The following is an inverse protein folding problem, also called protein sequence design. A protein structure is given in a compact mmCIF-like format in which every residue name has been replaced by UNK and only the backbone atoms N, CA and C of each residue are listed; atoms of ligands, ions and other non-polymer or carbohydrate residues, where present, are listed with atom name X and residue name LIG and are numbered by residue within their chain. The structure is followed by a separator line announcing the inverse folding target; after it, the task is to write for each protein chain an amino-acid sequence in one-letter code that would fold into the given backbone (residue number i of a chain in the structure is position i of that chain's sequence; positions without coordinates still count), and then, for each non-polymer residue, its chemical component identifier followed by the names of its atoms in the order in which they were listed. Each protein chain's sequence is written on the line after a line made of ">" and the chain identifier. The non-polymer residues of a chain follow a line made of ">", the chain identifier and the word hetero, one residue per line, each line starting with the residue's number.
data_IF_793829468867
#
_entry.id   IF_793829468867
#
_cell.length_a   1.000
_cell.length_b   1.000
_cell.length_c   1.000
_cell.angle_alpha   90.00
_cell.angle_beta   90.00
_cell.angle_gamma   90.00
#
_symmetry.space_group_name_H-M   'P 1'
#
loop_
_entity.id
_entity.type
_entity.pdbx_description
1 polymer ?
#
# COMPACT_ATOMS: atom_id res chain seq x y z
N UNK A 1 -13.09 -4.88 7.72
CA UNK A 1 -12.88 -4.26 9.39
C UNK A 1 -11.03 -5.01 9.74
N UNK A 2 -10.39 -4.10 10.50
CA UNK A 2 -9.13 -4.49 10.96
C UNK A 2 -9.46 -5.18 11.94
N UNK A 3 -8.51 -5.84 12.62
CA UNK A 3 -8.41 -6.68 13.55
C UNK A 3 -6.83 -6.51 14.53
N UNK A 4 -7.33 -6.42 15.65
CA UNK A 4 -5.68 -6.52 16.69
C UNK A 4 -5.33 -7.68 16.89
N UNK A 5 -4.07 -7.57 17.51
CA UNK A 5 -3.96 -8.96 18.33
C UNK A 5 -4.19 -9.13 19.64
N UNK A 6 -5.59 -8.42 20.03
CA UNK A 6 -5.83 -8.25 20.95
C UNK A 6 -7.32 -8.46 21.31
N UNK A 7 -7.77 -8.87 19.55
CA UNK A 7 -8.99 -9.80 19.27
C UNK A 7 -10.30 -8.83 18.88
N UNK A 8 -9.86 -7.40 19.11
CA UNK A 8 -10.92 -6.58 18.92
C UNK A 8 -11.00 -5.94 17.25
N UNK A 9 -12.04 -6.43 17.03
CA UNK A 9 -12.20 -5.76 15.50
C UNK A 9 -12.92 -4.07 15.38
N UNK A 10 -12.22 -3.39 14.30
CA UNK A 10 -12.85 -1.97 14.32
C UNK A 10 -12.91 -2.28 12.66
N UNK A 11 -14.34 -1.48 12.91
CA UNK A 11 -14.37 -0.61 11.28
C UNK A 11 -13.94 0.56 11.00
N UNK A 12 -13.17 0.56 10.06
CA UNK A 12 -12.99 1.82 9.57
C UNK A 12 -12.81 2.15 8.13
N UNK A 13 -13.51 3.26 7.78
CA UNK A 13 -13.39 3.87 6.10
C UNK A 13 -12.04 4.02 5.27
N UNK A 14 -10.96 4.26 6.44
CA UNK A 14 -9.91 4.52 6.12
C UNK A 14 -8.85 3.95 6.67
N UNK A 15 -7.59 3.63 6.51
CA UNK A 15 -6.49 3.31 6.77
C UNK A 15 -5.29 4.34 7.04
N UNK A 16 -4.95 5.02 8.27
CA UNK A 16 -3.93 5.94 8.16
C UNK A 16 -2.67 5.09 8.11
N UNK A 17 -1.47 5.13 7.70
CA UNK A 17 0.08 5.04 7.67
C UNK A 17 0.44 5.69 9.23
N UNK A 18 0.90 4.38 9.75
CA UNK A 18 1.48 4.73 10.76
C UNK A 18 2.88 3.91 10.81
N UNK A 19 4.52 4.81 10.84
CA UNK A 19 5.51 4.38 10.82
C UNK A 19 6.49 5.14 11.54
N UNK A 20 7.75 4.44 11.69
CA UNK A 20 9.10 4.87 12.09
C UNK A 20 9.72 5.36 10.65
N UNK A 21 10.34 6.76 10.33
CA UNK A 21 10.90 7.33 8.66
C UNK A 21 12.01 5.98 8.52
N UNK A 22 12.68 5.58 9.53
CA UNK A 22 13.62 4.96 9.30
C UNK A 22 13.53 3.32 9.11
N UNK A 23 12.91 3.18 9.01
CA UNK A 23 12.16 1.85 8.56
C UNK A 23 12.01 1.75 7.02
N UNK A 24 12.31 3.29 6.64
CA UNK A 24 11.46 3.02 4.94
C UNK A 24 12.82 3.69 4.26
N UNK A 25 13.20 3.83 3.21
CA UNK A 25 13.94 4.32 1.53
C UNK A 25 13.35 5.51 1.87
N UNK A 26 14.33 6.18 0.86
CA UNK A 26 13.85 7.37 0.49
C UNK A 26 12.75 7.78 -0.20
N UNK A 27 12.09 6.51 -1.01
CA UNK A 27 10.95 6.63 -2.32
C UNK A 27 10.08 4.74 -2.28
N UNK A 28 9.65 4.96 -1.12
CA UNK A 28 8.79 3.93 -0.80
C UNK A 28 7.57 3.55 -1.42
N UNK A 29 7.29 2.23 -1.77
CA UNK A 29 6.14 2.03 -2.33
C UNK A 29 4.97 2.11 -1.56
N UNK A 30 3.51 2.57 -1.91
CA UNK A 30 2.39 1.93 -1.06
C UNK A 30 2.36 0.39 -0.34
N UNK A 31 2.61 -0.10 -1.11
CA UNK A 31 2.61 -1.88 -0.45
C UNK A 31 3.54 -1.41 1.04
N UNK A 32 4.63 -1.24 0.83
CA UNK A 32 6.16 -1.29 1.61
C UNK A 32 5.51 -0.52 2.78
N UNK A 33 4.72 0.52 2.87
CA UNK A 33 4.19 1.76 3.68
C UNK A 33 2.97 1.11 4.51
N UNK A 34 2.30 0.40 3.64
CA UNK A 34 1.03 -0.53 4.28
C UNK A 34 1.46 -1.46 4.99
N UNK A 35 2.55 -2.57 4.69
CA UNK A 35 2.84 -3.52 5.35
C UNK A 35 3.51 -3.37 6.58
N UNK A 36 4.15 -2.49 6.32
CA UNK A 36 5.04 -2.05 7.46
C UNK A 36 4.40 -1.05 8.72
N UNK A 37 3.09 -0.54 8.32
CA UNK A 37 2.14 0.27 8.89
C UNK A 37 1.19 -0.79 10.00
N UNK A 38 1.09 -1.81 8.99
CA UNK A 38 0.21 -2.97 9.35
C UNK A 38 1.28 -3.66 10.67
N UNK A 39 2.30 -4.15 10.27
CA UNK A 39 3.44 -4.81 11.13
C UNK A 39 3.45 -4.17 12.57
N UNK A 40 3.78 -2.80 12.06
CA UNK A 40 3.84 -2.02 13.39
C UNK A 40 2.63 -1.90 14.40
N UNK A 41 1.58 -1.59 14.26
CA UNK A 41 0.16 -1.71 15.20
C UNK A 41 -0.50 -2.98 15.27
N UNK A 42 0.74 -4.24 14.48
CA UNK A 42 0.08 -5.88 14.71
C UNK A 42 -1.40 -5.68 14.18
N UNK A 43 -1.65 -5.30 13.65
CA UNK A 43 -2.95 -5.28 12.62
C UNK A 43 -2.63 -5.90 11.54
N UNK A 44 -4.26 -6.86 11.37
CA UNK A 44 -4.17 -7.69 10.10
C UNK A 44 -5.80 -7.40 9.67
N UNK A 45 -6.13 -7.37 8.55
CA UNK A 45 -7.59 -7.59 8.03
C UNK A 45 -8.02 -8.92 8.12
N UNK A 46 -9.58 -8.64 8.48
CA UNK A 46 -10.43 -9.53 8.57
C UNK A 46 -10.94 -10.38 7.68
N UNK A 47 -11.31 -9.57 6.63
CA UNK A 47 -11.46 -9.71 5.32
C UNK A 47 -11.41 -9.18 4.06
N UNK A 48 -11.38 -9.76 2.60
CA UNK A 48 -10.78 -9.08 2.28
C UNK A 48 -11.43 -7.50 1.94
N UNK A 49 -11.66 -6.35 1.59
CA UNK A 49 -12.14 -4.86 1.55
C UNK A 49 -12.03 -4.94 0.38
N UNK A 50 -14.00 -4.56 0.13
CA UNK A 50 -14.42 -4.52 -1.39
C UNK A 50 -13.19 -2.98 -1.97
N UNK A 51 -13.80 -2.15 -0.57
CA UNK A 51 -12.95 -0.65 -1.09
C UNK A 51 -12.07 -0.46 0.22
N UNK A 52 -10.50 -0.30 -0.22
CA UNK A 52 -9.30 0.53 0.54
C UNK A 52 -8.74 1.73 0.51
N UNK A 53 -9.23 2.60 1.42
CA UNK A 53 -8.57 3.98 1.27
C UNK A 53 -7.40 4.23 2.15
N UNK A 54 -6.13 4.28 1.87
CA UNK A 54 -5.03 4.51 2.50
C UNK A 54 -4.35 5.91 2.29
N UNK A 55 -4.01 6.41 3.41
CA UNK A 55 -3.78 7.63 3.96
C UNK A 55 -2.37 8.46 4.11
N UNK A 56 -1.81 8.67 3.19
CA UNK A 56 -0.05 8.77 3.36
C UNK A 56 0.49 9.19 4.71
N UNK A 57 1.46 9.38 5.19
CA UNK A 57 1.81 9.69 6.40
C UNK A 57 2.59 11.37 6.13
N UNK A 58 1.28 12.15 6.18
CA UNK A 58 1.53 13.78 6.61
C UNK A 58 1.02 13.90 7.76
N UNK A 59 1.81 15.09 8.34
CA UNK A 59 1.82 16.13 9.61
C UNK A 59 1.21 17.50 9.26
N UNK A 60 -0.09 17.60 9.26
CA UNK A 60 -0.63 18.97 8.92
C UNK A 60 -0.14 19.64 7.51
N UNK A 61 -0.38 20.83 6.84
CA UNK A 61 0.04 21.19 5.86
C UNK A 61 1.54 21.47 5.20
N UNK A 62 2.54 21.15 6.06
CA UNK A 62 4.14 21.06 5.99
C UNK A 62 4.87 20.27 5.75
N UNK A 63 4.25 19.19 6.82
CA UNK A 63 4.91 17.81 7.12
C UNK A 63 4.89 16.76 5.95
N UNK A 64 5.34 16.32 4.94
CA UNK A 64 5.15 15.13 4.56
C UNK A 64 6.52 14.20 4.55
N UNK A 65 6.35 13.06 5.21
CA UNK A 65 7.46 11.97 6.16
C UNK A 65 7.91 11.89 5.16
N UNK A 66 7.91 11.53 3.57
CA UNK A 66 8.14 10.77 2.81
C UNK A 66 7.90 12.17 1.42
N UNK A 67 9.37 12.94 0.87
CA UNK A 67 8.88 13.62 -0.33
C UNK A 67 8.56 12.93 -1.71
N UNK A 68 8.36 11.67 -1.60
CA UNK A 68 8.02 10.68 -2.89
C UNK A 68 7.49 9.49 -2.41
N UNK A 69 6.47 8.99 -3.05
CA UNK A 69 5.75 7.79 -2.72
C UNK A 69 5.71 7.08 -3.94
N UNK A 70 5.87 6.00 -4.43
CA UNK A 70 5.49 5.56 -5.75
C UNK A 70 3.93 4.64 -5.34
N UNK A 71 3.06 4.66 -6.29
CA UNK A 71 1.78 4.30 -6.36
C UNK A 71 2.15 3.05 -6.37
N UNK A 72 2.03 1.76 -5.89
CA UNK A 72 1.15 0.26 -6.09
C UNK A 72 0.14 0.26 -6.87
N UNK A 73 0.40 -0.42 -8.57
CA UNK A 73 -0.56 -0.19 -9.28
C UNK A 73 -1.93 -1.21 -8.94
N UNK A 74 -0.84 -2.39 -8.27
CA UNK A 74 -1.91 -3.38 -7.66
C UNK A 74 -1.17 -3.49 -5.85
N UNK A 75 -2.13 -3.94 -4.94
CA UNK A 75 -1.83 -4.05 -3.31
C UNK A 75 -2.09 -5.49 -3.31
N UNK A 76 -1.28 -6.51 -2.93
CA UNK A 76 -1.15 -7.40 -2.27
C UNK A 76 -1.37 -7.50 -0.60
N UNK A 77 -2.49 -8.08 -0.41
CA UNK A 77 -3.06 -8.18 0.96
C UNK A 77 -2.94 -9.33 1.64
N UNK A 78 -2.41 -10.53 0.96
CA UNK A 78 -2.93 -11.62 1.02
C UNK A 78 -2.10 -11.91 2.76
N UNK A 79 -0.79 -11.76 2.98
CA UNK A 79 -0.05 -11.84 4.05
C UNK A 79 -0.55 -11.22 5.25
N UNK A 80 -1.26 -9.54 4.56
CA UNK A 80 -2.18 -9.05 6.24
C UNK A 80 -3.31 -9.38 6.39
N UNK A 81 -4.28 -10.28 5.79
CA UNK A 81 -5.02 -11.33 6.08
C UNK A 81 -4.90 -11.98 7.95
N UNK A 82 -6.19 -11.88 8.31
CA UNK A 82 -5.87 -12.53 9.79
C UNK A 82 -6.03 -14.10 9.50
N UNK A 83 -7.11 -14.88 8.57
CA UNK A 83 -7.15 -16.43 8.44
C UNK A 83 -6.79 -16.73 7.24
N UNK A 84 -5.78 -16.14 6.50
CA UNK A 84 -5.22 -16.43 4.95
C UNK A 84 -3.98 -17.69 5.11
N UNK A 85 -4.01 -18.63 4.46
CA UNK A 85 -3.11 -19.24 4.56
C UNK A 85 -1.81 -18.72 3.29
N UNK A 86 -0.55 -19.07 3.82
CA UNK A 86 0.33 -18.14 3.53
C UNK A 86 1.53 -19.05 3.31
N UNK A 87 2.82 -18.44 2.52
CA UNK A 87 3.55 -19.01 1.92
C UNK A 87 5.30 -18.42 2.71
N UNK A 88 5.80 -19.90 3.25
CA UNK A 88 7.07 -19.73 3.93
C UNK A 88 8.15 -18.72 3.45
N UNK A 89 8.34 -17.72 3.59
CA UNK A 89 9.21 -16.94 2.97
C UNK A 89 10.71 -17.52 2.82
N UNK A 90 11.03 -18.89 2.97
CA UNK A 90 12.49 -19.24 2.54
C UNK A 90 12.14 -20.34 1.51
N UNK A 91 11.41 -21.33 1.51
CA UNK A 91 10.87 -22.10 0.87
C UNK A 91 9.64 -22.44 0.01
N UNK A 92 8.49 -21.51 0.18
CA UNK A 92 7.13 -21.25 -0.31
C UNK A 92 6.47 -22.52 0.37
N UNK A 93 7.04 -23.40 0.68
CA UNK A 93 5.71 -24.26 1.26
C UNK A 93 4.82 -23.58 2.36
N UNK A 94 3.52 -23.98 2.86
CA UNK A 94 2.70 -23.60 3.55
C UNK A 94 3.57 -22.92 4.91
N UNK A 95 3.31 -21.60 5.81
CA UNK A 95 3.63 -21.13 6.71
C UNK A 95 3.16 -21.00 7.77
N UNK A 96 3.61 -21.35 8.77
CA UNK A 96 2.90 -22.03 10.39
C UNK A 96 3.30 -20.69 11.55
N UNK A 97 4.39 -20.18 11.18
CA UNK A 97 5.14 -19.02 12.14
C UNK A 97 5.07 -17.60 11.50
N UNK A 98 4.49 -16.88 12.24
CA UNK A 98 4.97 -15.34 11.71
C UNK A 98 5.89 -14.83 12.84
N UNK A 99 6.99 -13.81 12.15
CA UNK A 99 7.93 -13.18 13.52
C UNK A 99 8.49 -12.10 13.28
N UNK A 100 7.46 -11.16 13.84
CA UNK A 100 7.71 -9.57 13.48
C UNK A 100 8.97 -9.15 13.50
N UNK A 101 9.71 -9.36 14.44
CA UNK A 101 11.21 -9.18 15.47
C UNK A 101 12.44 -9.50 14.01
N UNK A 102 12.09 -9.94 12.86
CA UNK A 102 12.63 -10.67 11.64
C UNK A 102 12.58 -9.35 10.45
N UNK A 103 11.82 -8.68 11.19
CA UNK A 103 11.25 -7.65 10.14
C UNK A 103 12.45 -7.17 9.11
N UNK A 104 12.72 -6.30 10.26
CA UNK A 104 14.33 -5.03 10.43
C UNK A 104 15.66 -5.81 10.35
N UNK A 105 15.79 -7.06 10.24
CA UNK A 105 16.53 -7.98 9.60
C UNK A 105 17.05 -7.76 8.05
N UNK A 106 18.17 -6.83 7.72
CA UNK A 106 18.69 -6.15 6.55
C UNK A 106 19.08 -7.78 5.60
N UNK A 107 19.66 -8.66 6.87
CA UNK A 107 20.05 -10.17 5.97
C UNK A 107 19.11 -10.62 5.29
N UNK A 108 17.93 -10.56 5.66
CA UNK A 108 16.69 -11.04 5.30
C UNK A 108 16.06 -9.90 4.34
N UNK A 109 15.78 -10.29 3.29
CA UNK A 109 15.42 -8.89 1.89
C UNK A 109 14.21 -8.68 3.20
N UNK A 110 14.98 -6.97 3.19
CA UNK A 110 13.78 -5.58 4.08
C UNK A 110 12.42 -5.63 3.65
N UNK A 111 11.68 -4.85 4.57
CA UNK A 111 9.91 -4.68 4.09
C UNK A 111 9.25 -5.76 4.10
N UNK A 112 9.38 -7.21 3.57
CA UNK A 112 8.73 -8.51 3.39
C UNK A 112 8.51 -8.85 4.55
N UNK A 113 7.18 -9.37 4.65
CA UNK A 113 7.12 -10.02 6.14
C UNK A 113 7.19 -11.37 6.35
N UNK A 114 7.43 -11.66 7.51
CA UNK A 114 8.45 -12.55 7.89
C UNK A 114 7.45 -14.13 8.77
N UNK A 115 7.52 -15.17 7.32
CA UNK A 115 6.53 -15.88 7.68
C UNK A 115 7.20 -17.24 7.57
N UNK A 116 7.46 -18.74 7.80
CA UNK A 116 8.00 -19.78 7.80
C UNK A 116 6.92 -20.95 8.32
N UNK A 117 7.68 -21.99 7.16
CA UNK A 117 7.38 -23.22 8.16
C UNK A 117 7.78 -23.71 8.94
N UNK A 118 7.30 -24.77 10.11
CA UNK A 118 8.17 -25.09 11.50
C UNK A 118 9.55 -25.40 11.64
N UNK A 119 9.93 -25.78 10.09
CA UNK A 119 11.65 -26.13 9.72
C UNK A 119 12.06 -25.00 9.32
N UNK A 120 11.40 -24.08 8.54
CA UNK A 120 12.23 -23.01 8.41
C UNK A 120 12.65 -21.93 9.33
N UNK A 121 11.45 -22.02 10.24
CA UNK A 121 11.22 -21.32 11.65
C UNK A 121 12.56 -21.55 12.64
N UNK A 122 12.75 -23.01 12.99
CA UNK A 122 14.03 -23.19 13.85
C UNK A 122 15.23 -23.16 13.22
N UNK A 123 15.27 -23.43 11.73
CA UNK A 123 16.82 -22.76 11.12
C UNK A 123 16.73 -21.22 11.52
N UNK A 124 15.90 -20.52 10.77
CA UNK A 124 16.43 -18.94 10.93
C UNK A 124 16.64 -18.26 12.44
N UNK A 125 16.13 -19.16 13.39
CA UNK A 125 15.97 -18.55 14.71
C UNK A 125 17.21 -19.04 15.38
N UNK A 126 18.07 -20.01 14.72
CA UNK A 126 19.22 -20.72 15.52
C UNK A 126 20.60 -19.20 15.11
N UNK A 127 20.02 -18.54 14.36
CA UNK A 127 21.03 -17.94 14.28
C UNK A 127 21.46 -16.50 15.27
N UNK A 128 22.63 -16.10 15.76
CA UNK A 128 22.60 -16.07 17.37
C UNK A 128 21.28 -14.35 17.21
N UNK A 129 21.74 -13.71 16.09
CA UNK A 129 20.89 -12.38 16.03
C UNK A 129 19.64 -12.39 16.11
N UNK A 130 18.62 -13.47 15.86
CA UNK A 130 17.70 -13.91 15.92
C UNK A 130 16.99 -15.14 17.12
N UNK A 131 18.05 -15.61 17.88
CA UNK A 131 17.23 -16.44 19.03
C UNK A 131 16.80 -16.19 20.30
N UNK A 132 16.70 -14.64 20.35
CA UNK A 132 16.19 -13.98 21.17
C UNK A 132 14.61 -13.26 20.65
N UNK A 133 14.39 -13.55 19.49
CA UNK A 133 12.28 -13.57 18.67
C UNK A 133 11.54 -14.89 19.54
N UNK A 134 10.62 -13.91 19.17
CA UNK A 134 9.59 -14.87 19.72
C UNK A 134 8.20 -14.78 18.84
N UNK A 135 8.42 -15.77 17.70
CA UNK A 135 7.66 -16.23 16.63
C UNK A 135 6.30 -16.23 17.10
N UNK A 136 5.34 -15.85 16.18
CA UNK A 136 3.83 -15.90 16.88
C UNK A 136 3.18 -16.78 16.09
N UNK A 137 2.66 -18.28 16.15
CA UNK A 137 1.72 -19.26 15.26
C UNK A 137 0.43 -18.42 14.82
N UNK A 138 0.51 -18.98 13.07
CA UNK A 138 -0.25 -18.22 12.05
C UNK A 138 -1.97 -18.75 12.69
N UNK A 139 -3.11 -17.86 12.73
CA UNK A 139 -4.73 -18.77 12.73
C UNK A 139 -4.49 -19.65 12.12
N UNK A 140 -4.32 -19.43 10.74
CA UNK A 140 -4.61 -20.26 9.66
C UNK A 140 -4.09 -22.15 9.42
N UNK A 141 -2.90 -22.02 9.99
CA UNK A 141 -1.92 -22.90 10.61
C UNK A 141 -2.88 -24.60 11.59
N UNK A 142 -4.25 -23.97 12.56
CA UNK A 142 -4.73 -24.28 13.09
C UNK A 142 -5.72 -25.11 12.60
N UNK A 143 -6.90 -24.56 11.24
CA UNK A 143 -7.10 -25.10 10.38
C UNK A 143 -6.85 -26.01 9.48
N UNK A 144 -7.27 -27.69 9.83
CA UNK A 144 -6.46 -28.57 9.16
C UNK A 144 -7.53 -28.39 7.44
N UNK A 145 -7.97 -27.03 6.96
CA UNK A 145 -8.32 -27.28 5.67
C UNK A 145 -7.45 -27.34 4.74
N UNK A 146 -7.58 -28.33 4.05
CA UNK A 146 -6.62 -29.49 2.93
C UNK A 146 -5.82 -28.03 2.15
N UNK A 147 -4.49 -28.65 1.58
CA UNK A 147 -3.50 -28.30 0.79
C UNK A 147 -4.14 -27.71 -0.32
N UNK A 148 -4.58 -26.56 0.10
CA UNK A 148 -5.62 -25.48 -1.08
C UNK A 148 -4.10 -24.14 -1.64
N UNK A 149 -3.96 -24.44 -2.98
CA UNK A 149 -3.00 -23.04 -3.15
C UNK A 149 -3.52 -21.82 -2.44
N UNK A 150 -2.28 -21.50 -2.02
CA UNK A 150 -2.29 -19.91 -1.36
C UNK A 150 -3.25 -19.14 -2.13
N UNK A 151 -4.42 -18.72 -1.94
CA UNK A 151 -5.14 -18.11 -2.63
C UNK A 151 -4.46 -16.21 -2.76
N UNK A 152 -4.08 -15.88 -3.79
CA UNK A 152 -3.13 -14.41 -3.95
C UNK A 152 -4.53 -13.02 -3.45
N UNK A 153 -4.49 -12.39 -2.51
CA UNK A 153 -5.43 -11.42 -2.46
C UNK A 153 -4.75 -10.05 -3.02
N UNK A 154 -5.42 -9.39 -4.38
CA UNK A 154 -5.09 -8.42 -4.76
C UNK A 154 -5.68 -7.43 -4.46
N UNK A 155 -5.14 -6.20 -4.89
CA UNK A 155 -6.66 -5.04 -4.81
C UNK A 155 -5.69 -3.90 -6.13
N UNK A 156 -6.90 -3.29 -6.61
CA UNK A 156 -6.44 -2.68 -7.71
C UNK A 156 -6.56 -1.09 -7.62
N UNK A 157 -4.95 -0.32 -8.04
CA UNK A 157 -5.74 1.11 -7.82
C UNK A 157 -6.47 1.49 -8.65
N UNK A 158 -7.65 2.69 -8.37
CA UNK A 158 -8.29 3.40 -9.10
C UNK A 158 -8.24 4.95 -9.17
N UNK A 159 -7.96 5.33 -7.91
CA UNK A 159 -7.92 6.72 -7.57
C UNK A 159 -7.09 7.07 -6.68
N UNK A 160 -5.88 8.13 -7.03
CA UNK A 160 -5.42 8.88 -6.39
C UNK A 160 -5.81 10.02 -6.15
N UNK A 161 -5.71 10.58 -4.55
CA UNK A 161 -6.31 11.94 -4.11
C UNK A 161 -5.13 12.69 -3.69
N UNK A 162 -4.23 13.41 -4.53
CA UNK A 162 -2.90 14.53 -4.37
C UNK A 162 -3.57 16.03 -3.70
N UNK A 163 -3.11 16.52 -2.53
CA UNK A 163 -2.99 18.00 -2.36
C UNK A 163 -1.83 18.34 -2.27
N UNK A 164 -1.38 19.54 -2.69
CA UNK A 164 -0.64 20.12 -2.86
C UNK A 164 -1.01 21.58 -2.15
N UNK A 165 -0.49 22.12 -0.89
CA UNK A 165 -0.95 23.12 -0.05
C UNK A 165 -2.23 23.13 0.45
N UNK A 166 -3.04 23.57 -0.01
CA UNK A 166 -4.52 23.28 0.44
C UNK A 166 -5.81 22.79 -0.90
N UNK A 167 -4.81 22.98 -2.12
CA UNK A 167 -6.03 22.24 -2.70
C UNK A 167 -5.66 20.76 -3.75
N UNK A 168 -6.94 20.49 -3.31
CA UNK A 168 -7.10 19.17 -3.97
C UNK A 168 -6.93 18.40 -5.24
N UNK A 169 -6.68 17.70 -5.63
CA UNK A 169 -7.05 17.12 -7.11
C UNK A 169 -6.53 15.78 -7.11
N UNK A 170 -7.56 14.90 -8.19
CA UNK A 170 -7.85 13.58 -8.37
C UNK A 170 -7.36 13.02 -9.76
N UNK A 171 -6.54 12.01 -9.47
CA UNK A 171 -5.75 11.28 -10.72
C UNK A 171 -6.88 9.63 -10.63
N UNK A 172 -7.79 9.22 -11.64
CA UNK A 172 -8.49 8.16 -11.38
C UNK A 172 -8.60 7.52 -12.93
N UNK A 173 -8.84 6.53 -12.60
CA UNK A 173 -8.53 5.12 -13.42
C UNK A 173 -10.07 5.39 -13.80
N UNK A 174 -9.99 5.00 -15.27
CA UNK A 174 -11.64 4.75 -16.38
C UNK A 174 -11.21 3.86 -16.92
N UNK A 175 -10.46 2.77 -16.82
CA UNK A 175 -10.84 1.72 -17.70
C UNK A 175 -9.02 0.90 -17.39
N UNK A 176 -9.18 -0.29 -17.73
CA UNK A 176 -8.50 -1.63 -17.44
C UNK A 176 -7.20 -1.11 -18.11
N UNK A 177 -6.56 -1.05 -18.93
CA UNK A 177 -5.60 -0.25 -20.04
C UNK A 177 -4.72 0.64 -19.01
N UNK A 178 -3.24 0.31 -18.90
CA UNK A 178 -2.55 1.09 -18.16
C UNK A 178 -2.64 2.58 -18.36
N UNK A 179 -2.62 2.52 -19.81
CA UNK A 179 -3.05 4.24 -20.16
C UNK A 179 -4.35 4.87 -19.75
N UNK A 180 -5.54 4.07 -19.15
CA UNK A 180 -6.34 4.51 -18.58
C UNK A 180 -6.44 5.49 -17.41
N UNK A 181 -5.85 6.81 -17.84
CA UNK A 181 -5.82 7.79 -16.74
C UNK A 181 -6.86 9.09 -17.24
N UNK A 182 -7.03 9.57 -15.86
CA UNK A 182 -7.93 11.18 -15.74
C UNK A 182 -6.99 11.74 -14.69
N UNK A 183 -6.97 13.36 -15.03
CA UNK A 183 -6.59 14.34 -14.18
C UNK A 183 -7.96 14.98 -13.77
N UNK A 184 -7.95 15.07 -12.92
CA UNK A 184 -9.42 16.10 -12.41
C UNK A 184 -9.00 17.36 -11.23
N UNK A 185 -9.19 18.46 -11.71
CA UNK A 185 -9.06 19.53 -11.28
C UNK A 185 -10.52 20.69 -11.10
N UNK A 186 -10.95 20.86 -9.87
CA UNK A 186 -11.78 21.28 -9.33
C UNK A 186 -11.98 23.01 -9.69
N UNK A 187 -10.56 23.32 -9.50
CA UNK A 187 -10.39 24.73 -9.75
C UNK A 187 -9.37 25.08 -10.74
N UNK A 188 -9.54 24.36 -11.81
CA UNK A 188 -8.82 24.81 -12.83
C UNK A 188 -8.46 25.96 -13.58
N UNK A 189 -9.69 26.62 -13.77
CA UNK A 189 -10.00 28.02 -14.28
C UNK A 189 -11.36 28.45 -13.21
N UNK A 190 -11.10 30.01 -13.98
CA UNK A 190 -12.19 31.11 -13.05
C UNK A 190 -12.25 31.63 -14.11
N UNK A 191 -14.32 31.61 -13.82
CA UNK A 191 -14.48 32.97 -14.64
C UNK A 191 -15.03 34.61 -13.79
N UNK A 192 -14.63 35.40 -14.35
CA UNK A 192 -15.08 36.30 -13.50
C UNK A 192 -14.02 36.85 -12.08
N UNK A 193 -14.52 38.00 -11.32
CA UNK A 193 -13.91 38.34 -10.46
C UNK A 193 -13.90 37.52 -8.97
N UNK A 194 -13.42 37.96 -7.89
CA UNK A 194 -13.49 37.50 -6.56
C UNK A 194 -14.61 37.35 -5.94
N UNK A 195 -15.68 38.79 -6.44
CA UNK A 195 -16.92 38.99 -5.55
C UNK A 195 -18.12 37.72 -6.64
N UNK A 196 -18.12 37.76 -7.42
CA UNK A 196 -19.17 37.32 -8.12
C UNK A 196 -18.77 36.12 -9.60
N UNK A 197 -17.41 36.01 -9.20
CA UNK A 197 -16.99 34.71 -10.01
C UNK A 197 -17.18 33.54 -9.78
N UNK A 198 -17.17 31.93 -10.65
CA UNK A 198 -17.46 30.88 -10.20
C UNK A 198 -16.34 30.40 -11.09
N UNK A 199 -16.01 28.96 -10.27
CA UNK A 199 -14.97 27.75 -10.67
C UNK A 199 -15.32 27.55 -12.17
N UNK A 200 -14.47 26.81 -12.65
CA UNK A 200 -14.64 26.16 -14.23
C UNK A 200 -13.66 24.45 -13.93
N UNK A 201 -14.70 23.65 -14.03
CA UNK A 201 -13.62 22.58 -13.42
C UNK A 201 -12.94 21.86 -14.63
N UNK A 202 -11.98 21.34 -14.41
CA UNK A 202 -11.01 20.31 -15.80
C UNK A 202 -10.95 18.79 -15.48
N UNK A 203 -11.51 18.10 -16.55
CA UNK A 203 -10.75 16.96 -16.71
C UNK A 203 -10.22 16.82 -17.71
N UNK A 204 -8.96 16.00 -17.64
CA UNK A 204 -7.92 15.70 -18.69
C UNK A 204 -7.68 14.25 -18.67
N UNK A 205 -7.46 13.70 -20.30
CA UNK A 205 -6.51 12.15 -19.79
C UNK A 205 -5.02 12.50 -19.84
N UNK A 206 -4.80 11.91 -19.13
CA UNK A 206 -3.42 12.00 -18.67
C UNK A 206 -2.20 10.44 -18.61
N UNK A 207 -2.18 9.97 -20.25
CA UNK A 207 -1.91 8.56 -20.32
C UNK A 207 -0.32 8.19 -19.59
N UNK A 208 0.67 9.67 -19.65
CA UNK A 208 1.96 9.12 -19.10
C UNK A 208 1.81 9.16 -17.55
N UNK A 209 0.92 9.29 -16.53
CA UNK A 209 0.96 8.08 -15.48
C UNK A 209 0.80 7.21 -15.72
N UNK A 210 0.17 6.86 -16.49
CA UNK A 210 0.14 5.14 -16.54
C UNK A 210 1.21 4.42 -17.21
N UNK A 211 1.95 5.43 -18.82
CA UNK A 211 3.29 5.06 -19.35
C UNK A 211 4.41 4.75 -17.72
N UNK A 212 3.84 5.94 -17.14
CA UNK A 212 5.19 5.74 -16.00
C UNK A 212 4.94 4.42 -14.95
N UNK A 213 3.70 4.96 -14.35
CA UNK A 213 3.07 3.45 -13.42
C UNK A 213 3.53 1.98 -14.27
N UNK A 214 3.72 1.86 -15.65
CA UNK A 214 4.33 0.57 -16.19
C UNK A 214 5.50 0.48 -16.09
N UNK A 215 6.50 1.15 -15.52
CA UNK A 215 7.93 0.81 -15.86
C UNK A 215 7.87 -0.20 -14.33
N UNK A 216 9.02 -1.06 -13.99
CA UNK A 216 9.51 -1.99 -13.22
C UNK A 216 9.97 -1.18 -11.95
N UNK A 217 9.37 -1.28 -10.93
CA UNK A 217 9.60 -0.69 -9.33
C UNK A 217 11.27 -0.39 -9.21
N UNK A 218 12.10 -1.15 -9.73
CA UNK A 218 13.57 -0.32 -9.99
C UNK A 218 13.75 0.80 -10.24
N UNK A 219 13.40 0.99 -11.68
CA UNK A 219 13.49 1.91 -12.33
C UNK A 219 12.29 3.51 -11.65
N UNK A 220 11.14 3.05 -11.61
CA UNK A 220 10.58 4.13 -10.16
C UNK A 220 11.47 4.47 -8.96
N UNK A 221 11.76 3.46 -8.47
CA UNK A 221 12.85 4.05 -7.35
C UNK A 221 13.91 5.04 -7.48
N UNK A 222 14.38 4.42 -9.03
CA UNK A 222 15.66 5.73 -9.26
C UNK A 222 15.01 7.00 -9.73
N UNK A 223 13.89 7.27 -10.21
CA UNK A 223 13.37 7.88 -10.70
C UNK A 223 13.88 9.00 -10.02
N UNK A 224 14.10 10.70 -10.79
CA UNK A 224 14.46 11.86 -10.12
C UNK A 224 12.97 12.35 -10.31
N UNK A 225 12.39 12.77 -9.37
CA UNK A 225 10.89 13.62 -9.58
C UNK A 225 10.96 15.16 -10.16
N UNK A 226 11.73 16.09 -10.21
CA UNK A 226 12.65 17.18 -11.07
C UNK A 226 12.15 16.87 -12.32
N UNK A 227 12.34 15.28 -12.89
CA UNK A 227 12.78 15.39 -14.64
C UNK A 227 11.63 14.45 -15.06
N UNK A 228 10.56 14.16 -14.09
CA UNK A 228 9.14 13.69 -14.48
C UNK A 228 7.98 14.75 -15.36
N UNK A 229 7.48 14.09 -15.86
CA UNK A 229 5.81 15.21 -16.35
C UNK A 229 5.45 15.77 -15.13
N UNK A 230 4.83 17.27 -15.20
CA UNK A 230 3.97 17.42 -14.38
C UNK A 230 3.39 16.53 -13.29
N UNK A 231 2.19 15.92 -13.86
CA UNK A 231 1.10 15.41 -13.54
C UNK A 231 1.66 14.40 -12.76
N UNK A 232 2.95 13.89 -13.35
CA UNK A 232 3.94 12.47 -12.85
C UNK A 232 4.37 12.76 -11.36
N UNK A 233 4.89 14.07 -11.45
CA UNK A 233 5.15 14.80 -10.41
C UNK A 233 4.54 14.83 -9.23
N UNK A 234 3.26 15.74 -9.65
CA UNK A 234 2.27 16.16 -8.51
C UNK A 234 1.45 14.38 -8.23
N UNK A 235 1.51 13.32 -8.99
CA UNK A 235 1.17 11.62 -8.43
C UNK A 235 1.75 12.15 -7.34
N UNK A 236 3.41 11.93 -7.56
CA UNK A 236 4.83 11.27 -6.54
C UNK A 236 4.73 12.21 -5.48
N UNK A 237 4.90 13.40 -5.16
CA UNK A 237 5.27 14.40 -4.40
C UNK A 237 3.69 14.54 -3.28
N UNK A 238 2.73 14.84 -4.00
CA UNK A 238 1.40 15.64 -3.78
C UNK A 238 0.27 14.26 -2.93
N UNK A 239 0.22 12.93 -3.58
CA UNK A 239 -0.23 11.70 -2.75
C UNK A 239 -0.76 12.12 -1.50
N UNK A 240 -2.29 12.46 -1.20
CA UNK A 240 -2.56 12.35 -0.04
C UNK A 240 -3.56 10.77 0.45
N UNK A 241 -4.19 10.40 -0.10
CA UNK A 241 -4.86 9.12 -0.40
C UNK A 241 -4.57 8.06 -1.31
N UNK A 242 -4.05 7.29 -1.67
CA UNK A 242 -4.35 5.81 -2.45
C UNK A 242 -5.85 5.30 -2.53
N UNK A 243 -6.41 4.96 -3.01
CA UNK A 243 -7.72 4.29 -3.23
C UNK A 243 -7.88 2.85 -4.10
N UNK A 244 -7.85 1.71 -3.50
CA UNK A 244 -7.75 -0.10 -4.14
C UNK A 244 -9.17 -0.16 -4.18
N UNK A 245 -9.55 -1.13 -5.01
CA UNK A 245 -10.87 -1.87 -5.11
C UNK A 245 -10.48 -3.75 -5.64
N UNK A 246 -11.09 -4.79 -4.92
CA UNK A 246 -11.11 -5.60 -5.29
C UNK A 246 -11.69 -5.79 -6.62
N UNK A 247 -10.80 -6.39 -7.19
CA UNK A 247 -11.56 -6.47 -9.28
C UNK A 247 -12.61 -7.39 -9.44
N UNK A 248 -12.43 -8.05 -8.29
CA UNK A 248 -13.83 -9.34 -8.14
C UNK A 248 -15.36 -8.43 -8.30
N UNK A 249 -15.03 -7.03 -7.75
CA UNK A 249 -16.48 -6.12 -7.78
C UNK A 249 -16.21 -4.97 -8.93
N UNK A 250 -16.15 -5.66 -10.49
CA UNK A 250 -15.80 -4.74 -11.81
C UNK A 250 -17.04 -3.33 -11.10
N UNK A 251 -17.05 -2.13 -10.92
CA UNK A 251 -17.93 -0.77 -10.83
C UNK A 251 -19.03 -1.45 -12.48
N UNK A 252 -20.14 -1.99 -12.00
CA UNK A 252 -20.95 -2.42 -12.87
C UNK A 252 -21.34 -1.10 -13.93
N UNK A 253 -21.20 0.01 -15.13
CA UNK A 253 -21.57 0.90 -15.53
C UNK A 253 -22.97 1.87 -14.65
#
# INVERSE_FOLDING_TARGET
>A
AFRSSEGTSQGACTFQIFLEKEQMGTMPTVQQLLETSCLSGDLKFEEVPSCLMVQMPRCGNKYKMFSHIIPSTELDITDLLYNSQRECFICGQSAEHECLQCLPDRKLQPGRIKQYCSVCNSQVHRHPSRQGHTPKVLPAAASQAAERPVSRHTLELFAVLCIHTSHYVCFAKYGPGPRSWLFFDSMADRCGDDQNGYNIPEIRACPEVGEFLSRPEEELGRTNPAQTPDLVRRLLCDSYMFLYHNRGQSLSN
#
